data_IF_854546326084
#
_entry.id   IF_854546326084
#
_cell.length_a   1.000
_cell.length_b   1.000
_cell.length_c   1.000
_cell.angle_alpha   90.00
_cell.angle_beta   90.00
_cell.angle_gamma   90.00
#
_symmetry.space_group_name_H-M   'P 1'
#
loop_
_entity.id
_entity.type
_entity.pdbx_description
1 polymer ?
#
# COMPACT_ATOMS: atom_id res chain seq x y z
N UNK A 1 10.51 4.87 18.40
CA UNK A 1 10.22 3.89 17.58
C UNK A 1 8.96 3.03 17.64
N UNK A 2 8.22 2.87 16.54
CA UNK A 2 7.09 2.22 15.99
C UNK A 2 7.55 0.69 16.20
N UNK A 3 6.54 -0.58 16.58
CA UNK A 3 7.28 -1.44 16.29
C UNK A 3 5.53 -2.28 16.44
N UNK A 4 5.78 -3.80 15.00
CA UNK A 4 4.71 -4.59 15.22
C UNK A 4 5.47 -5.71 15.17
N UNK A 5 4.10 -6.96 15.60
CA UNK A 5 4.80 -8.31 15.60
C UNK A 5 3.29 -9.04 14.96
N UNK A 6 3.91 -9.98 13.98
CA UNK A 6 2.53 -10.34 13.13
C UNK A 6 3.02 -11.88 13.22
N UNK A 7 1.95 -13.23 13.64
CA UNK A 7 1.80 -14.73 14.06
C UNK A 7 1.19 -15.05 12.55
N UNK A 8 2.05 -15.64 11.78
CA UNK A 8 1.78 -16.45 10.40
C UNK A 8 1.93 -17.81 10.50
N UNK A 9 1.24 -18.20 9.99
CA UNK A 9 0.50 -19.89 10.18
C UNK A 9 0.36 -20.34 8.68
N UNK A 10 0.81 -21.50 8.49
CA UNK A 10 0.65 -22.55 7.51
C UNK A 10 -0.22 -23.68 7.58
N UNK A 11 -1.00 -23.96 8.87
CA UNK A 11 -1.24 -25.12 9.53
C UNK A 11 -2.88 -24.88 8.96
N UNK A 12 -4.14 -25.66 8.68
CA UNK A 12 -5.08 -25.48 8.17
C UNK A 12 -5.51 -25.19 9.30
N UNK A 13 -5.43 -26.00 10.50
CA UNK A 13 -6.48 -26.28 11.93
C UNK A 13 -6.25 -24.41 12.73
N UNK A 14 -5.46 -23.42 12.54
CA UNK A 14 -5.19 -22.37 12.60
C UNK A 14 -6.28 -20.98 12.19
N UNK A 15 -6.61 -21.83 10.71
CA UNK A 15 -7.40 -20.14 10.40
C UNK A 15 -8.51 -20.33 10.44
N UNK A 16 -9.18 -21.02 11.42
CA UNK A 16 -10.46 -20.71 11.95
C UNK A 16 -10.76 -19.20 13.12
N UNK A 17 -9.05 -19.50 13.59
CA UNK A 17 -8.80 -18.46 14.52
C UNK A 17 -7.84 -17.61 13.96
N UNK A 18 -7.19 -17.27 12.38
CA UNK A 18 -6.77 -16.08 12.16
C UNK A 18 -7.49 -15.12 11.66
N UNK A 19 -6.82 -13.72 11.64
CA UNK A 19 -7.34 -12.72 10.83
C UNK A 19 -7.59 -12.59 9.51
N UNK A 20 -6.22 -12.71 8.98
CA UNK A 20 -6.49 -12.65 7.55
C UNK A 20 -5.50 -13.68 6.68
N UNK A 21 -5.54 -13.95 5.62
CA UNK A 21 -5.04 -14.99 4.87
C UNK A 21 -3.92 -14.17 3.82
N UNK A 22 -2.83 -14.31 3.56
CA UNK A 22 -2.04 -14.01 2.36
C UNK A 22 -2.17 -14.74 1.41
N UNK A 23 -2.92 -14.10 0.51
CA UNK A 23 -3.23 -14.66 -1.07
C UNK A 23 -1.83 -14.36 -1.94
N UNK A 24 -1.22 -12.87 -1.89
CA UNK A 24 0.18 -12.65 -2.56
C UNK A 24 0.70 -11.62 -2.42
N UNK A 25 2.19 -11.97 -2.52
CA UNK A 25 2.92 -11.15 -2.40
C UNK A 25 3.88 -10.38 -3.45
N UNK A 26 4.40 -9.12 -3.73
CA UNK A 26 4.82 -8.67 -4.97
C UNK A 26 5.77 -8.13 -4.64
N UNK A 27 7.40 -7.66 -5.52
CA UNK A 27 8.09 -7.22 -4.93
C UNK A 27 8.39 -6.29 -6.47
N UNK A 28 8.55 -5.12 -6.63
CA UNK A 28 9.43 -4.82 -8.09
C UNK A 28 10.49 -3.90 -7.33
N UNK A 29 11.67 -4.00 -8.65
CA UNK A 29 12.98 -3.62 -7.75
C UNK A 29 13.51 -2.33 -9.09
N UNK A 30 13.56 -1.19 -8.11
CA UNK A 30 14.15 0.18 -9.84
C UNK A 30 15.82 0.26 -9.10
N UNK A 31 16.73 -0.74 -9.05
CA UNK A 31 17.57 -0.07 -8.60
C UNK A 31 19.09 -0.14 -9.13
N UNK A 32 18.59 -0.77 -10.74
CA UNK A 32 19.37 -0.61 -11.56
C UNK A 32 19.26 0.57 -12.54
N UNK A 33 18.80 1.43 -12.00
CA UNK A 33 18.50 3.34 -12.66
C UNK A 33 18.67 3.69 -10.88
N UNK A 34 19.76 4.76 -12.10
CA UNK A 34 21.09 5.60 -10.61
C UNK A 34 20.10 6.33 -9.94
N UNK A 35 18.95 6.91 -10.49
CA UNK A 35 17.81 7.52 -9.55
C UNK A 35 17.11 7.09 -8.74
N UNK A 36 17.00 6.15 -9.24
CA UNK A 36 15.87 5.49 -8.32
C UNK A 36 16.80 4.71 -6.89
N UNK A 37 18.29 4.38 -7.82
CA UNK A 37 19.10 3.97 -6.81
C UNK A 37 19.37 4.67 -5.67
N UNK A 38 19.86 5.79 -5.74
CA UNK A 38 20.22 7.24 -5.01
C UNK A 38 19.03 7.82 -4.44
N UNK A 39 17.89 7.52 -4.90
CA UNK A 39 16.65 8.05 -4.21
C UNK A 39 16.82 8.30 -2.93
N UNK A 40 17.01 6.65 -2.01
CA UNK A 40 17.18 7.15 -0.41
C UNK A 40 18.67 6.27 -0.38
N UNK A 41 19.25 7.07 0.17
CA UNK A 41 20.38 6.28 0.38
C UNK A 41 20.95 6.30 2.45
N UNK A 42 21.76 5.41 3.09
CA UNK A 42 22.44 5.51 4.14
C UNK A 42 23.69 5.59 3.83
N UNK A 43 23.76 6.88 4.73
CA UNK A 43 25.15 7.51 4.27
C UNK A 43 25.80 8.42 5.28
N UNK A 44 27.26 8.24 5.30
CA UNK A 44 27.81 8.62 6.30
C UNK A 44 28.20 10.25 5.74
N UNK A 45 27.91 11.68 6.53
CA UNK A 45 27.72 13.09 6.18
C UNK A 45 28.98 13.40 6.53
N UNK A 46 29.73 14.33 5.79
CA UNK A 46 30.83 15.25 5.98
C UNK A 46 31.43 15.49 7.56
N UNK A 47 30.69 15.55 8.28
CA UNK A 47 30.98 15.24 10.01
C UNK A 47 31.16 14.20 10.39
N UNK A 48 31.07 13.01 9.93
CA UNK A 48 31.28 11.26 10.06
C UNK A 48 29.88 10.76 10.59
N UNK A 49 28.71 11.30 10.76
CA UNK A 49 27.48 11.02 10.69
C UNK A 49 26.33 10.16 10.11
N UNK A 50 25.90 9.21 10.77
CA UNK A 50 25.49 7.77 9.46
C UNK A 50 23.87 8.64 9.40
N UNK A 51 23.30 9.20 8.74
CA UNK A 51 22.26 9.66 8.18
C UNK A 51 21.71 8.39 6.89
N UNK A 52 20.38 9.46 6.50
CA UNK A 52 19.44 8.65 5.80
C UNK A 52 19.77 10.32 4.82
N UNK A 53 20.28 10.31 3.10
CA UNK A 53 19.97 10.94 2.29
C UNK A 53 18.63 10.72 1.76
N UNK A 54 18.22 11.58 1.17
CA UNK A 54 16.79 11.55 0.20
C UNK A 54 16.84 12.81 -1.01
N UNK A 55 16.79 12.18 -1.75
CA UNK A 55 16.71 13.08 -3.39
C UNK A 55 15.70 13.99 -3.49
N UNK A 56 15.58 14.87 -4.21
CA UNK A 56 14.32 15.40 -4.99
C UNK A 56 13.71 14.61 -5.98
N UNK A 57 14.16 13.61 -6.54
CA UNK A 57 13.67 12.57 -7.42
C UNK A 57 12.73 11.64 -7.03
N UNK A 58 12.63 11.82 -5.34
CA UNK A 58 12.10 10.36 -4.63
C UNK A 58 10.10 10.53 -4.96
N UNK A 59 10.24 11.37 -5.27
CA UNK A 59 8.19 11.60 -5.78
C UNK A 59 8.07 10.63 -7.16
N UNK A 60 8.75 11.21 -7.83
CA UNK A 60 9.10 10.81 -9.27
C UNK A 60 9.15 9.15 -9.17
N UNK A 61 9.89 9.03 -8.87
CA UNK A 61 10.55 7.76 -8.59
C UNK A 61 10.03 7.04 -8.18
N UNK A 62 8.98 7.24 -6.88
CA UNK A 62 8.03 6.20 -6.00
C UNK A 62 6.35 5.88 -7.23
N UNK A 63 6.05 7.07 -7.73
CA UNK A 63 5.27 7.23 -9.10
C UNK A 63 5.75 6.13 -9.94
N UNK A 64 7.06 5.64 -10.30
CA UNK A 64 7.24 5.37 -11.62
C UNK A 64 7.35 3.53 -10.60
N UNK A 65 7.89 3.30 -9.52
CA UNK A 65 7.71 1.99 -8.66
C UNK A 65 6.09 1.35 -8.55
N UNK A 66 5.57 2.34 -8.37
CA UNK A 66 3.95 2.03 -8.22
C UNK A 66 3.66 1.64 -9.59
N UNK A 67 3.48 2.49 -10.43
CA UNK A 67 3.54 2.16 -11.50
C UNK A 67 3.83 1.07 -12.37
N UNK A 68 5.11 0.40 -12.23
CA UNK A 68 5.61 -1.01 -12.26
C UNK A 68 5.01 -1.88 -11.14
N UNK A 69 4.75 -1.75 -10.12
CA UNK A 69 4.46 -2.61 -9.04
C UNK A 69 2.76 -3.10 -9.58
N UNK A 70 1.92 -1.59 -9.69
CA UNK A 70 0.36 -2.35 -10.02
C UNK A 70 0.53 -3.18 -11.44
N UNK A 71 1.10 -2.53 -12.58
CA UNK A 71 1.31 -3.24 -14.14
C UNK A 71 1.67 -5.03 -13.67
N UNK A 72 2.08 -5.44 -12.41
CA UNK A 72 2.58 -6.64 -12.21
C UNK A 72 1.64 -7.34 -11.33
N UNK A 73 0.90 -6.49 -10.39
CA UNK A 73 -0.33 -6.92 -9.60
C UNK A 73 -1.60 -7.39 -9.90
N UNK A 74 -2.11 -6.45 -11.31
CA UNK A 74 -3.45 -6.39 -12.07
C UNK A 74 -3.59 -7.79 -11.96
N UNK A 75 -2.83 -8.63 -12.97
CA UNK A 75 -3.25 -9.85 -13.27
C UNK A 75 -4.06 -10.57 -12.46
N UNK A 76 -2.91 -10.70 -11.10
CA UNK A 76 -3.13 -11.70 -9.78
C UNK A 76 -4.70 -11.01 -9.43
N UNK A 77 -4.89 -10.10 -9.11
CA UNK A 77 -5.48 -9.16 -8.39
C UNK A 77 -6.62 -8.91 -8.91
N UNK A 78 -6.76 -8.23 -9.74
CA UNK A 78 -7.97 -7.65 -10.56
C UNK A 78 -9.40 -8.63 -11.20
N UNK A 79 -10.95 -8.68 -10.93
CA UNK A 79 -11.33 -9.31 -11.68
C UNK A 79 -11.29 -9.65 -13.28
N UNK A 80 -11.79 -10.52 -13.80
CA UNK A 80 -11.41 -10.82 -15.42
C UNK A 80 -12.10 -9.88 -15.82
N UNK A 81 -13.06 -9.26 -15.57
CA UNK A 81 -13.60 -8.25 -16.50
C UNK A 81 -13.01 -7.18 -16.37
N UNK A 82 -12.37 -6.50 -15.67
CA UNK A 82 -11.32 -5.43 -15.64
C UNK A 82 -9.98 -5.83 -16.70
N UNK A 83 -9.70 -7.09 -16.35
CA UNK A 83 -8.30 -7.38 -17.04
C UNK A 83 -8.72 -7.42 -19.15
N UNK A 84 -10.02 -7.53 -19.33
CA UNK A 84 -10.28 -8.04 -20.45
C UNK A 84 -10.72 -6.50 -20.59
N UNK A 85 -11.20 -5.66 -20.34
CA UNK A 85 -11.29 -4.32 -21.09
C UNK A 85 -9.55 -3.46 -20.83
N UNK A 86 -8.77 -4.21 -19.91
CA UNK A 86 -7.71 -3.56 -20.34
C UNK A 86 -6.84 -4.09 -21.38
N UNK A 87 -6.61 -5.68 -21.48
CA UNK A 87 -6.98 -6.04 -22.87
C UNK A 87 -7.37 -5.97 -23.93
N UNK A 88 -8.44 -5.55 -24.45
CA UNK A 88 -8.99 -5.01 -25.16
C UNK A 88 -8.60 -3.52 -25.49
N UNK A 89 -8.46 -2.53 -24.62
CA UNK A 89 -7.67 -1.06 -24.98
C UNK A 89 -6.29 -1.01 -25.27
N UNK A 90 -5.11 -2.09 -24.58
CA UNK A 90 -3.86 -2.62 -25.48
C UNK A 90 -3.92 -2.80 -26.84
N UNK A 91 -4.88 -4.00 -26.90
CA UNK A 91 -5.10 -4.27 -28.39
C UNK A 91 -5.34 -2.95 -29.31
N UNK A 92 -6.31 -2.22 -29.07
CA UNK A 92 -6.91 -1.25 -30.12
C UNK A 92 -6.00 -0.25 -30.25
N UNK A 93 -5.28 -0.02 -28.98
CA UNK A 93 -3.86 1.16 -29.10
C UNK A 93 -3.07 0.52 -30.20
N UNK A 94 -2.56 -0.63 -29.46
CA UNK A 94 -0.39 -1.16 -30.46
C UNK A 94 -0.89 -1.82 -31.58
N UNK A 95 -2.38 -2.39 -32.08
CA UNK A 95 -2.36 -3.61 -32.86
C UNK A 95 -3.53 -2.53 -34.17
N UNK A 96 -4.62 -1.76 -33.23
CA UNK A 96 -5.42 -0.90 -34.54
C UNK A 96 -4.76 0.23 -34.34
N UNK A 97 -4.04 0.93 -33.96
CA UNK A 97 -3.23 2.31 -33.79
C UNK A 97 -4.68 3.00 -34.03
N UNK A 98 -5.54 2.95 -32.94
CA UNK A 98 -6.91 4.23 -32.81
C UNK A 98 -6.19 5.10 -32.55
N UNK A 99 -6.45 6.08 -33.29
CA UNK A 99 -5.78 7.38 -32.68
C UNK A 99 -6.68 7.95 -31.55
N UNK A 100 -6.13 8.97 -30.48
CA UNK A 100 -6.69 9.40 -29.36
C UNK A 100 -7.67 8.64 -28.82
N UNK A 101 -6.98 7.49 -28.92
CA UNK A 101 -7.40 6.30 -27.43
C UNK A 101 -6.91 6.49 -26.21
N UNK A 102 -7.41 7.05 -25.06
CA UNK A 102 -6.25 7.07 -23.93
C UNK A 102 -5.63 5.63 -22.99
N UNK A 103 -4.97 5.17 -22.70
CA UNK A 103 -4.50 4.29 -21.86
C UNK A 103 -5.67 4.26 -20.82
N UNK A 104 -6.31 2.64 -20.69
CA UNK A 104 -6.97 2.31 -19.75
C UNK A 104 -6.43 2.10 -18.79
N UNK A 105 -6.69 2.93 -17.29
CA UNK A 105 -6.06 2.45 -15.90
C UNK A 105 -6.92 1.66 -15.23
N UNK A 106 -6.36 0.64 -15.09
CA UNK A 106 -7.75 -0.37 -14.17
C UNK A 106 -8.25 -0.02 -12.62
N UNK A 107 -9.52 0.42 -12.75
CA UNK A 107 -9.67 -0.06 -11.14
C UNK A 107 -9.41 -0.74 -10.08
N UNK A 108 -8.62 0.05 -9.33
CA UNK A 108 -7.89 -1.14 -8.30
C UNK A 108 -8.91 -1.33 -7.00
N UNK A 109 -9.95 0.17 -6.81
CA UNK A 109 -11.08 -0.68 -5.45
C UNK A 109 -12.01 -1.60 -6.00
N UNK A 110 -11.89 -2.18 -7.36
CA UNK A 110 -12.92 -3.38 -7.46
C UNK A 110 -12.49 -4.73 -7.12
N UNK A 111 -10.48 -4.77 -6.76
CA UNK A 111 -9.86 -5.74 -6.47
C UNK A 111 -9.55 -5.48 -4.65
N UNK A 112 -9.82 -4.60 -4.33
CA UNK A 112 -9.45 -4.22 -2.37
C UNK A 112 -10.56 -3.33 -2.02
N UNK A 113 -11.29 -3.95 -1.18
CA UNK A 113 -11.72 -3.01 -0.40
C UNK A 113 -11.23 -1.84 0.73
N UNK A 114 -9.86 -2.67 1.16
CA UNK A 114 -8.93 -1.73 2.12
C UNK A 114 -7.94 -1.44 1.79
N UNK A 115 -7.14 -0.06 1.45
CA UNK A 115 -5.70 0.12 1.27
C UNK A 115 -4.44 0.49 2.72
N UNK A 116 -3.81 0.02 2.78
CA UNK A 116 -2.37 0.41 3.77
C UNK A 116 -1.46 0.68 3.19
N UNK A 117 -1.16 2.39 2.50
CA UNK A 117 -0.24 2.82 2.32
C UNK A 117 1.04 3.38 2.61
N UNK A 118 2.11 2.55 3.04
CA UNK A 118 3.33 3.28 3.68
C UNK A 118 4.06 4.49 3.06
N UNK A 119 4.09 5.45 3.72
CA UNK A 119 4.45 6.51 3.03
C UNK A 119 5.22 7.38 4.04
N UNK A 120 6.90 7.84 3.20
CA UNK A 120 7.90 8.26 4.16
C UNK A 120 7.17 9.70 4.67
N UNK A 121 6.67 10.06 4.35
CA UNK A 121 6.08 11.31 4.02
C UNK A 121 4.67 11.67 3.32
N UNK A 122 3.86 12.96 3.34
CA UNK A 122 2.58 13.22 3.28
C UNK A 122 2.53 13.69 1.15
N UNK A 123 3.61 14.00 0.78
CA UNK A 123 3.88 13.88 -0.71
C UNK A 123 4.28 12.30 -1.33
N UNK A 124 4.20 11.12 -0.56
CA UNK A 124 4.40 10.14 -1.33
C UNK A 124 2.80 9.63 -1.27
N UNK A 125 1.79 9.85 -0.30
CA UNK A 125 0.59 9.46 -0.29
C UNK A 125 -0.12 10.06 -1.17
N UNK A 126 -0.07 11.83 -1.48
CA UNK A 126 -0.26 12.26 -2.45
C UNK A 126 -0.59 11.81 -3.62
N UNK A 127 0.93 11.41 -4.06
CA UNK A 127 0.74 10.95 -4.98
C UNK A 127 0.64 9.62 -5.24
N UNK A 128 0.80 8.45 -4.41
CA UNK A 128 -0.49 7.03 -4.57
C UNK A 128 -1.70 7.41 -4.98
N UNK A 129 -2.41 8.54 -4.03
CA UNK A 129 -3.59 8.52 -3.91
C UNK A 129 -3.87 9.27 -5.42
N UNK A 130 -3.47 10.15 -6.13
CA UNK A 130 -3.04 10.22 -7.50
C UNK A 130 -3.24 9.57 -8.60
N UNK A 131 -2.33 8.51 -7.91
CA UNK A 131 -1.80 7.38 -9.72
C UNK A 131 -2.87 6.68 -9.21
N UNK A 132 -4.00 6.31 -8.04
CA UNK A 132 -4.40 4.39 -7.85
C UNK A 132 -5.87 5.58 -8.27
N UNK A 133 -6.29 7.03 -8.26
CA UNK A 133 -7.44 7.58 -8.25
C UNK A 133 -8.51 6.82 -6.95
N UNK A 134 -7.61 6.92 -5.53
CA UNK A 134 -8.22 6.27 -4.41
C UNK A 134 -9.39 7.91 -3.62
N UNK A 135 -9.91 7.40 -2.94
CA UNK A 135 -10.74 8.86 -2.49
C UNK A 135 -10.48 9.51 -1.08
N UNK A 136 -10.42 9.95 -0.09
CA UNK A 136 -10.45 9.89 1.10
C UNK A 136 -11.04 9.19 1.82
N UNK A 137 -11.80 8.09 1.92
CA UNK A 137 -12.16 7.36 2.68
C UNK A 137 -10.86 6.52 2.55
N UNK A 138 -10.73 5.95 1.34
CA UNK A 138 -9.41 4.89 1.04
C UNK A 138 -7.85 5.42 1.79
N UNK A 139 -7.93 6.65 1.80
CA UNK A 139 -6.14 7.25 2.13
C UNK A 139 -7.15 8.03 3.62
N UNK A 140 -7.98 7.29 4.33
CA UNK A 140 -7.90 7.82 5.69
C UNK A 140 -6.94 7.31 6.56
N UNK A 141 -6.88 5.53 6.62
CA UNK A 141 -5.83 5.21 7.50
C UNK A 141 -4.96 5.10 7.22
N UNK A 142 -3.88 5.16 6.01
CA UNK A 142 -2.35 6.44 6.20
C UNK A 142 -2.23 7.67 6.27
N UNK A 143 -3.34 8.65 5.84
CA UNK A 143 -3.34 9.80 6.62
C UNK A 143 -3.27 10.19 7.86
N UNK A 144 -4.27 8.97 8.71
CA UNK A 144 -4.38 9.21 10.24
C UNK A 144 -3.05 8.84 11.03
N UNK A 145 -2.42 7.82 10.27
CA UNK A 145 -1.66 6.94 10.57
C UNK A 145 -0.30 8.28 10.64
N UNK A 146 -0.36 8.78 9.42
CA UNK A 146 1.32 9.37 9.21
C UNK A 146 0.96 11.09 10.28
N UNK A 147 -0.35 10.95 10.18
CA UNK A 147 -0.14 12.02 11.46
C UNK A 147 -0.25 12.21 12.56
N UNK A 148 -0.99 11.03 13.15
CA UNK A 148 -0.58 10.70 14.64
C UNK A 148 0.79 10.24 15.09
N UNK A 149 1.16 9.12 14.25
CA UNK A 149 2.35 8.19 14.54
C UNK A 149 3.40 8.78 14.14
N UNK A 150 3.27 9.62 12.92
CA UNK A 150 4.36 10.01 11.55
C UNK A 150 5.05 8.51 11.05
N UNK A 151 6.17 8.46 10.39
CA UNK A 151 6.90 7.80 9.45
C UNK A 151 7.47 6.41 10.76
N UNK A 152 6.67 5.69 11.04
CA UNK A 152 7.13 4.41 11.53
C UNK A 152 8.02 3.78 10.87
N UNK A 153 8.35 3.93 9.81
CA UNK A 153 9.19 2.86 9.46
C UNK A 153 8.21 1.31 8.56
N UNK A 154 8.87 0.21 8.70
CA UNK A 154 8.20 -1.01 8.06
C UNK A 154 7.27 -1.04 9.33
N UNK A 155 6.71 -0.60 10.13
CA UNK A 155 5.50 -0.79 11.30
C UNK A 155 4.26 -0.37 10.42
N UNK A 156 4.65 0.85 9.43
CA UNK A 156 3.48 1.73 9.54
C UNK A 156 1.95 1.38 9.06
N UNK A 157 2.27 0.17 7.91
CA UNK A 157 1.08 -0.26 7.26
C UNK A 157 -0.13 -1.10 8.44
N UNK A 158 1.29 -1.75 9.62
CA UNK A 158 0.12 -2.07 9.96
C UNK A 158 -0.82 -1.40 11.23
N UNK A 159 -0.06 -0.49 11.64
CA UNK A 159 -0.70 0.82 12.25
C UNK A 159 -2.09 1.42 11.14
N UNK A 160 -1.97 1.43 9.70
CA UNK A 160 -2.89 1.28 9.09
C UNK A 160 -4.08 0.65 9.15
N UNK A 161 -3.62 -1.04 9.00
CA UNK A 161 -4.65 -1.99 9.56
C UNK A 161 -5.40 -1.73 10.66
N UNK A 162 -4.34 -1.67 11.83
CA UNK A 162 -5.18 -1.46 13.02
C UNK A 162 -6.34 -0.24 13.18
N UNK A 163 -5.68 0.63 12.58
CA UNK A 163 -6.89 1.78 12.14
C UNK A 163 -8.08 1.13 11.50
N UNK A 164 -8.15 0.41 10.49
CA UNK A 164 -9.36 -0.07 9.57
C UNK A 164 -10.22 -0.56 11.07
N UNK A 165 -9.01 -1.70 11.26
CA UNK A 165 -9.86 -3.09 12.52
C UNK A 165 -10.89 -1.94 13.48
N UNK A 166 -10.29 -0.82 14.05
CA UNK A 166 -10.58 -0.17 15.05
C UNK A 166 -11.98 0.39 14.76
N UNK A 167 -11.95 1.27 13.13
CA UNK A 167 -12.74 1.59 12.41
C UNK A 167 -14.25 0.79 12.26
N UNK A 168 -14.08 -0.88 12.74
CA UNK A 168 -15.02 -2.14 12.70
C UNK A 168 -15.44 -2.13 10.95
N UNK A 169 -14.52 -1.89 9.80
CA UNK A 169 -14.50 -1.21 8.59
C UNK A 169 -14.17 -2.85 8.42
N UNK A 170 -13.50 -4.15 8.58
CA UNK A 170 -13.10 -5.15 7.98
C UNK A 170 -14.11 -6.38 8.19
N UNK A 171 -14.70 -6.68 7.21
CA UNK A 171 -15.85 -7.73 7.03
C UNK A 171 -15.28 -8.72 6.26
N UNK A 172 -15.76 -9.95 6.84
CA UNK A 172 -15.21 -11.14 6.15
C UNK A 172 -15.39 -11.16 4.89
N UNK A 173 -14.01 -11.57 3.96
CA UNK A 173 -14.21 -11.31 2.53
C UNK A 173 -13.34 -10.25 2.46
N UNK A 174 -13.44 -9.54 3.13
CA UNK A 174 -12.68 -8.13 2.45
C UNK A 174 -10.85 -8.51 1.71
N UNK A 175 -10.72 -7.31 0.84
CA UNK A 175 -8.69 -7.63 0.76
C UNK A 175 -8.77 -6.27 0.88
N UNK A 176 -7.46 -6.36 1.98
CA UNK A 176 -6.56 -5.52 2.00
C UNK A 176 -5.65 -5.37 1.12
N UNK A 177 -4.91 -4.16 0.96
CA UNK A 177 -3.89 -4.13 0.00
C UNK A 177 -2.56 -3.13 0.93
N UNK A 178 -1.98 -3.94 1.13
CA UNK A 178 -0.65 -3.03 1.53
C UNK A 178 0.21 -2.66 0.77
N UNK A 179 0.66 -1.81 0.03
CA UNK A 179 1.88 -0.83 -0.29
C UNK A 179 2.61 0.10 0.71
N UNK A 180 4.07 -0.76 0.20
CA UNK A 180 5.50 0.26 1.08
C UNK A 180 6.27 0.29 -0.08
N UNK A 181 6.88 1.57 0.13
CA UNK A 181 8.62 1.88 -0.35
C UNK A 181 9.73 1.83 0.37
N UNK A 182 10.43 1.22 -0.39
CA UNK A 182 11.57 0.94 0.01
C UNK A 182 12.84 1.73 -0.23
N UNK A 183 14.15 1.89 0.00
CA UNK A 183 15.89 2.12 -0.24
C UNK A 183 15.94 1.30 -1.76
N UNK A 184 16.87 1.79 -2.63
CA UNK A 184 17.40 0.67 -3.90
C UNK A 184 16.17 1.59 -4.64
N UNK A 185 15.14 1.86 -3.92
CA UNK A 185 13.82 2.54 -4.74
C UNK A 185 13.04 0.68 -5.10
N UNK A 186 12.66 0.15 -4.32
CA UNK A 186 11.68 -1.21 -4.15
C UNK A 186 10.09 -0.53 -3.52
N UNK A 187 9.25 -1.18 -4.87
CA UNK A 187 7.55 -1.42 -4.12
C UNK A 187 7.01 -2.71 -3.85
N UNK A 188 6.92 -2.57 -2.55
CA UNK A 188 6.50 -3.89 -2.18
C UNK A 188 4.51 -3.74 -1.48
N UNK A 189 4.04 -4.72 -2.23
CA UNK A 189 2.73 -5.59 -2.14
C UNK A 189 2.31 -6.89 -1.53
N UNK A 190 1.70 -6.27 -0.30
CA UNK A 190 1.05 -7.55 0.17
C UNK A 190 -0.35 -7.57 -0.19
N UNK A 191 -1.24 -8.77 -0.05
CA UNK A 191 -2.62 -9.07 -0.66
C UNK A 191 -3.19 -9.83 0.51
N UNK A 192 -4.33 -9.33 1.66
CA UNK A 192 -4.54 -10.02 2.74
C UNK A 192 -6.04 -10.20 2.12
N UNK A 193 -6.65 -11.36 2.99
CA UNK A 193 -8.28 -11.32 2.42
C UNK A 193 -8.54 -11.98 4.26
N UNK A 194 -9.44 -10.62 4.77
CA UNK A 194 -10.30 -11.33 5.92
C UNK A 194 -10.82 -12.47 5.71
N UNK A 195 -10.63 -13.32 7.14
CA UNK A 195 -11.30 -15.31 6.92
C UNK A 195 -12.13 -14.76 8.02
N UNK A 196 -12.74 -14.11 8.65
CA UNK A 196 -13.74 -13.24 9.17
C UNK A 196 -13.83 -11.92 9.82
N UNK A 197 -15.03 -11.08 9.95
CA UNK A 197 -15.18 -10.21 10.33
C UNK A 197 -14.45 -9.84 11.61
N UNK A 198 -13.83 -8.77 11.81
CA UNK A 198 -12.80 -7.98 12.79
C UNK A 198 -13.87 -7.01 13.63
N UNK A 199 -14.04 -6.79 14.56
CA UNK A 199 -15.32 -6.37 15.40
C UNK A 199 -14.17 -5.25 16.27
N UNK A 200 -14.43 -4.18 16.49
CA UNK A 200 -14.01 -2.83 16.81
C UNK A 200 -14.04 -3.49 18.50
N UNK A 201 -12.68 -3.04 19.10
CA UNK A 201 -12.32 -3.48 20.63
C UNK A 201 -12.22 -4.84 20.85
N UNK A 202 -11.98 -5.76 19.78
CA UNK A 202 -11.88 -7.49 19.77
C UNK A 202 -10.44 -7.61 20.55
N UNK A 203 -9.51 -6.87 19.82
CA UNK A 203 -8.10 -6.50 19.87
C UNK A 203 -7.72 -5.27 21.06
N UNK A 204 -7.43 -5.53 22.52
CA UNK A 204 -6.81 -5.10 23.19
C UNK A 204 -5.69 -3.92 23.44
N UNK A 205 -4.82 -4.83 22.62
CA UNK A 205 -3.52 -3.86 21.79
C UNK A 205 -3.72 -3.45 20.63
N UNK A 206 -4.78 -3.13 20.15
CA UNK A 206 -5.15 -2.10 18.93
C UNK A 206 -4.68 -1.02 19.61
N UNK A 207 -3.63 -0.18 18.82
CA UNK A 207 -3.09 1.22 18.94
C UNK A 207 -4.30 2.33 19.19
N UNK A 208 -5.32 1.97 18.42
CA UNK A 208 -6.36 2.72 17.99
C UNK A 208 -7.66 2.54 19.05
N UNK A 209 -7.71 1.54 19.77
CA UNK A 209 -8.86 1.08 19.79
C UNK A 209 -9.43 2.19 21.09
N UNK A 210 -9.31 2.89 22.31
CA UNK A 210 -9.10 3.74 22.93
C UNK A 210 -9.07 5.47 22.52
N UNK A 211 -8.16 5.59 21.13
CA UNK A 211 -8.38 6.94 20.37
C UNK A 211 -9.21 7.09 18.97
N UNK A 212 -10.13 6.21 18.72
CA UNK A 212 -10.17 5.83 16.97
C UNK A 212 -11.54 6.86 16.75
N UNK A 213 -12.06 7.47 18.21
CA UNK A 213 -13.00 8.25 17.95
C UNK A 213 -12.78 9.88 17.93
N UNK A 214 -11.16 9.76 18.19
CA UNK A 214 -10.44 11.57 17.88
C UNK A 214 -10.43 11.52 16.24
N UNK A 215 -10.60 10.78 15.20
CA UNK A 215 -10.27 10.55 14.14
C UNK A 215 -11.45 10.37 13.33
N UNK A 216 -11.08 10.69 12.04
CA UNK A 216 -10.68 11.32 11.16
C UNK A 216 -10.82 12.92 11.73
N UNK A 217 -9.48 13.41 11.94
CA UNK A 217 -9.47 15.14 11.58
C UNK A 217 -9.10 15.37 10.57
N UNK A 218 -9.44 17.22 10.14
CA UNK A 218 -9.39 17.68 8.90
C UNK A 218 -7.83 18.09 9.03
N UNK A 219 -7.03 17.65 7.79
CA UNK A 219 -5.70 17.52 7.80
C UNK A 219 -5.40 17.91 6.23
#
# INVERSE_FOLDING_TARGET
MGGAAILLSNRPSDRRKSKYELTHTLRTHLGSNDRAYKSVLQQVDATGKLGMSISKDLISVAGDALRSNITALAPSVLPISEQLIFAANLIARKLFKVKGLRPYAPDFRRAFEHFCIHAGGKAVLDEVEKNLKLTKWDMEPSRMTLYRYSNTSSSSFWYELAYTEAKGRIKKGDRVWQIAFGSGFKCGSGVWRAVRTINPGEDDYNPWTRVIHQFPVDV
#
